data_IF_553022332640
#
_entry.id   IF_553022332640
#
_cell.length_a   1.000
_cell.length_b   1.000
_cell.length_c   1.000
_cell.angle_alpha   90.00
_cell.angle_beta   90.00
_cell.angle_gamma   90.00
#
_symmetry.space_group_name_H-M   'P 1'
#
loop_
_entity.id
_entity.type
_entity.pdbx_description
1 polymer ?
#
# COMPACT_ATOMS: atom_id res chain seq x y z
N UNK A 1 -25.78 15.54 -14.09
CA UNK A 1 -24.50 16.00 -13.47
C UNK A 1 -23.27 14.78 -12.90
N UNK A 2 -22.30 15.02 -13.68
CA UNK A 2 -21.38 13.89 -13.34
C UNK A 2 -20.86 14.03 -11.83
N UNK A 3 -20.40 12.98 -10.86
CA UNK A 3 -20.11 13.07 -9.68
C UNK A 3 -18.93 13.83 -9.58
N UNK A 4 -18.87 14.15 -8.08
CA UNK A 4 -17.41 15.18 -8.33
C UNK A 4 -16.07 13.71 -8.04
N UNK A 5 -15.03 13.78 -8.24
CA UNK A 5 -13.85 13.03 -8.12
C UNK A 5 -13.52 12.69 -7.00
N UNK A 6 -13.65 11.65 -6.88
CA UNK A 6 -13.13 10.51 -5.22
C UNK A 6 -12.04 10.10 -5.28
N UNK A 7 -10.92 10.78 -4.56
CA UNK A 7 -9.65 10.59 -4.39
C UNK A 7 -9.21 9.76 -3.34
N UNK A 8 -8.60 8.14 -3.61
CA UNK A 8 -8.20 7.58 -2.34
C UNK A 8 -6.78 7.77 -2.22
N UNK A 9 -6.14 7.86 -0.74
CA UNK A 9 -5.02 7.96 -0.56
C UNK A 9 -4.74 6.67 0.65
N UNK A 10 -3.82 6.03 0.49
CA UNK A 10 -3.35 5.08 1.15
C UNK A 10 -2.52 5.54 2.50
N UNK A 11 -2.79 5.19 4.12
CA UNK A 11 -2.13 6.00 4.61
C UNK A 11 -1.66 4.48 5.57
N UNK A 12 -0.81 4.68 6.43
CA UNK A 12 -0.20 3.33 7.84
C UNK A 12 0.33 2.45 6.57
N UNK A 13 0.97 2.09 5.12
CA UNK A 13 0.82 0.98 4.88
C UNK A 13 1.94 0.12 5.41
N UNK A 14 2.00 -1.07 5.77
CA UNK A 14 2.37 -1.91 6.73
C UNK A 14 2.64 -3.77 5.68
N UNK A 15 3.80 -3.81 5.79
CA UNK A 15 3.75 -5.65 5.26
C UNK A 15 3.14 -6.73 6.25
N UNK A 16 2.34 -7.52 5.70
CA UNK A 16 1.61 -8.69 6.23
C UNK A 16 2.54 -9.54 6.37
N UNK A 17 3.94 -9.58 5.77
CA UNK A 17 4.37 -10.68 5.65
C UNK A 17 4.34 -11.85 4.76
N UNK A 18 3.20 -11.79 4.27
CA UNK A 18 2.83 -12.70 2.83
C UNK A 18 3.77 -12.18 1.78
N UNK A 19 4.25 -13.16 0.89
CA UNK A 19 5.03 -12.78 -0.11
C UNK A 19 4.90 -14.32 -1.26
N UNK A 20 4.91 -13.67 -2.54
CA UNK A 20 4.68 -14.63 -3.73
C UNK A 20 5.97 -14.41 -4.86
N UNK A 21 6.21 -15.71 -5.25
CA UNK A 21 6.48 -15.21 -6.57
C UNK A 21 5.50 -15.35 -7.62
N UNK A 22 5.73 -13.99 -8.86
CA UNK A 22 4.75 -14.13 -9.57
C UNK A 22 5.58 -14.55 -11.49
N UNK A 23 5.06 -15.32 -12.28
CA UNK A 23 5.67 -14.94 -13.83
C UNK A 23 6.12 -13.36 -13.85
N UNK A 24 7.30 -13.05 -14.41
CA UNK A 24 7.19 -11.60 -14.76
C UNK A 24 8.42 -11.68 -15.21
N UNK A 25 8.62 -11.41 -16.79
CA UNK A 25 9.63 -11.11 -17.66
C UNK A 25 10.95 -10.31 -16.81
N UNK A 26 11.99 -10.95 -16.92
CA UNK A 26 12.92 -10.03 -16.35
C UNK A 26 12.94 -8.47 -16.44
N UNK A 27 13.09 -8.07 -15.82
CA UNK A 27 13.30 -6.18 -15.52
C UNK A 27 14.50 -6.26 -15.60
N UNK A 28 15.32 -6.63 -15.12
CA UNK A 28 17.14 -6.69 -14.52
C UNK A 28 16.92 -6.12 -13.40
N UNK A 29 15.88 -6.20 -12.44
CA UNK A 29 16.07 -6.19 -10.96
C UNK A 29 15.06 -7.52 -10.49
N UNK A 30 15.69 -8.27 -9.38
CA UNK A 30 14.74 -9.25 -8.19
C UNK A 30 13.51 -8.82 -7.92
N UNK A 31 12.10 -8.85 -8.69
CA UNK A 31 10.99 -8.47 -7.64
C UNK A 31 10.24 -9.88 -7.62
N UNK A 32 9.61 -9.46 -6.46
CA UNK A 32 8.78 -10.34 -5.60
C UNK A 32 7.23 -9.35 -5.54
N UNK A 33 5.90 -10.12 -5.04
CA UNK A 33 5.18 -9.68 -4.77
C UNK A 33 4.60 -9.92 -3.28
N UNK A 34 4.56 -8.58 -2.74
CA UNK A 34 5.09 -8.53 -1.46
C UNK A 34 3.38 -7.99 -0.43
N UNK A 35 2.47 -8.50 0.09
CA UNK A 35 1.05 -8.15 0.35
C UNK A 35 1.19 -7.50 1.35
N UNK A 36 0.55 -5.85 0.83
CA UNK A 36 0.57 -4.79 1.92
C UNK A 36 -0.65 -4.31 2.22
N UNK A 37 -0.93 -4.15 3.66
CA UNK A 37 -1.94 -3.58 4.64
C UNK A 37 -1.84 -2.03 4.54
N UNK A 38 -3.12 -1.66 4.38
CA UNK A 38 -3.53 0.07 4.50
C UNK A 38 -4.27 0.46 4.59
N UNK A 39 -4.54 1.82 5.41
CA UNK A 39 -5.72 2.38 5.96
C UNK A 39 -6.25 3.01 4.17
N UNK A 40 -7.79 2.55 3.71
CA UNK A 40 -7.26 3.27 2.29
C UNK A 40 -8.83 4.82 3.14
N UNK A 41 -8.23 5.93 3.00
CA UNK A 41 -8.69 7.19 3.23
C UNK A 41 -9.56 7.81 1.87
N UNK A 42 -11.02 7.93 2.24
CA UNK A 42 -11.87 8.43 1.10
C UNK A 42 -11.85 9.82 1.40
N UNK A 43 -10.93 10.29 0.47
CA UNK A 43 -11.10 11.92 0.74
C UNK A 43 -12.18 12.62 -0.26
N UNK A 44 -13.35 12.58 -0.41
CA UNK A 44 -14.33 13.33 -0.97
C UNK A 44 -14.59 15.13 -0.39
N UNK A 45 -15.03 15.55 -1.71
CA UNK A 45 -15.01 17.57 -1.32
C UNK A 45 -15.54 17.70 -0.37
N UNK A 46 -16.47 16.98 0.11
CA UNK A 46 -17.56 17.40 1.26
C UNK A 46 -17.51 16.50 2.94
N UNK A 47 -16.79 15.34 2.74
CA UNK A 47 -16.53 13.92 3.70
C UNK A 47 -15.28 13.14 3.80
N UNK A 48 -14.64 14.00 4.59
CA UNK A 48 -13.54 12.46 5.02
C UNK A 48 -14.49 11.14 5.99
N UNK A 49 -14.35 9.81 5.42
CA UNK A 49 -14.70 9.19 5.80
C UNK A 49 -13.54 7.99 6.63
N UNK A 50 -13.61 7.99 7.77
CA UNK A 50 -12.97 7.22 8.25
C UNK A 50 -12.57 5.84 7.64
N UNK A 51 -11.00 5.83 7.25
CA UNK A 51 -10.61 5.01 6.87
C UNK A 51 -10.50 3.80 6.88
N UNK A 52 -10.66 2.73 6.06
CA UNK A 52 -11.08 1.63 5.34
C UNK A 52 -10.05 0.49 5.43
N UNK A 53 -9.71 -0.42 6.17
CA UNK A 53 -8.56 -1.04 6.15
C UNK A 53 -8.73 -1.99 4.91
N UNK A 54 -7.76 -1.79 4.11
CA UNK A 54 -7.18 -2.43 2.71
C UNK A 54 -5.65 -3.26 2.84
N UNK A 55 -6.47 -4.71 1.63
CA UNK A 55 -4.82 -5.73 1.85
C UNK A 55 -4.84 -5.34 0.62
N UNK A 56 -4.07 -5.61 -0.22
CA UNK A 56 -3.25 -5.93 -1.91
C UNK A 56 -2.17 -6.39 -2.37
N UNK A 57 -1.80 -6.20 -3.11
CA UNK A 57 -1.11 -7.33 -3.51
C UNK A 57 0.41 -5.95 -4.55
N UNK A 58 1.40 -5.79 -4.01
CA UNK A 58 2.01 -4.79 -4.95
C UNK A 58 3.44 -5.14 -5.21
N UNK A 59 4.04 -5.42 -6.45
CA UNK A 59 5.44 -5.60 -6.79
C UNK A 59 6.52 -5.11 -6.00
N UNK A 60 7.41 -5.34 -5.80
CA UNK A 60 8.69 -5.03 -4.91
C UNK A 60 10.04 -5.43 -4.65
N UNK A 61 11.20 -4.70 -5.22
CA UNK A 61 12.27 -5.23 -4.67
C UNK A 61 12.32 -5.50 -2.95
N UNK A 62 13.41 -6.33 -2.79
CA UNK A 62 13.58 -6.27 -1.18
C UNK A 62 13.69 -5.16 -0.45
N UNK A 63 14.70 -4.19 -0.94
CA UNK A 63 14.47 -2.83 -0.38
C UNK A 63 13.58 -2.04 -0.07
N UNK A 64 12.76 -2.05 -0.98
CA UNK A 64 10.78 -1.38 -1.10
C UNK A 64 10.20 -2.05 -0.22
N UNK A 65 10.47 -3.90 0.09
CA UNK A 65 9.94 -4.30 1.08
C UNK A 65 10.15 -3.86 2.25
N UNK A 66 11.68 -3.54 2.76
CA UNK A 66 12.45 -3.13 4.01
C UNK A 66 11.82 -1.61 3.97
N UNK A 67 11.89 -1.37 3.07
CA UNK A 67 11.58 0.10 3.08
C UNK A 67 9.74 0.32 3.98
N UNK A 68 9.02 0.18 3.53
CA UNK A 68 7.32 -0.19 3.39
C UNK A 68 7.81 -0.38 5.24
N UNK A 69 8.28 -1.73 5.47
CA UNK A 69 8.36 -2.34 7.20
C UNK A 69 8.82 -1.06 8.04
N UNK A 70 9.92 -0.20 7.50
CA UNK A 70 10.48 0.67 8.56
C UNK A 70 9.70 1.82 7.99
N UNK A 71 8.83 2.50 7.62
CA UNK A 71 7.96 3.18 7.44
C UNK A 71 7.03 3.21 8.61
N UNK A 72 6.45 1.74 8.59
CA UNK A 72 5.17 1.60 9.33
C UNK A 72 5.64 1.41 11.07
N UNK A 73 7.04 1.15 11.52
CA UNK A 73 7.64 0.96 12.39
C UNK A 73 7.89 2.59 12.74
N UNK A 74 8.03 3.43 12.24
CA UNK A 74 8.07 4.59 12.37
C UNK A 74 6.89 5.48 12.91
N UNK A 75 5.88 5.31 11.83
CA UNK A 75 4.36 5.58 12.29
C UNK A 75 3.80 5.02 13.37
N UNK A 76 4.27 3.85 14.18
CA UNK A 76 3.79 3.41 15.40
C UNK A 76 4.35 3.84 16.51
N UNK A 77 5.17 4.97 16.64
CA UNK A 77 6.22 5.43 17.81
C UNK A 77 5.63 7.09 17.31
N UNK A 78 4.29 7.48 17.36
CA UNK A 78 4.05 8.67 17.21
C UNK A 78 2.75 8.28 18.19
#
# INVERSE_FOLDING_TARGET
>A
MPAPPVYHHLEDEKLTGCFRFRSARFTGRPIMQVQVAAIRKTVSVRVEKGGEPVTFWRDATLVEALTIQLRADNNGEQ
#
